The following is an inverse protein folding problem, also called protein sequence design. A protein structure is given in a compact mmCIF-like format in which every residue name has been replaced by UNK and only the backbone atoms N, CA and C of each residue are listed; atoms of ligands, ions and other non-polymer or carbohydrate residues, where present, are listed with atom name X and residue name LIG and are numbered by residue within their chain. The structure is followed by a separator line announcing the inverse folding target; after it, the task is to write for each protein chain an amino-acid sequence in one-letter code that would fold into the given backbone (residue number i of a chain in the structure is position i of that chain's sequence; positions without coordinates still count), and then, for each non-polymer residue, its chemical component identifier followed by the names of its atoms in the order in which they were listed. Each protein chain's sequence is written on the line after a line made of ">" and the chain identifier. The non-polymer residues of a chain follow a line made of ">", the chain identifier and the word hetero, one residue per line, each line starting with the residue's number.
data_IF_085847941650
#
_entry.id   IF_085847941650
#
_cell.length_a   1.000
_cell.length_b   1.000
_cell.length_c   1.000
_cell.angle_alpha   90.00
_cell.angle_beta   90.00
_cell.angle_gamma   90.00
#
_symmetry.space_group_name_H-M   'P 1'
#
loop_
_entity.id
_entity.type
_entity.pdbx_description
1 polymer ?
#
# COMPACT_ATOMS: atom_id res chain seq x y z
N UNK A 1 1.62 1.23 45.61
CA UNK A 1 1.10 2.28 44.78
C UNK A 1 0.86 1.45 43.80
N UNK A 2 0.09 1.45 42.87
CA UNK A 2 0.01 1.46 41.45
C UNK A 2 0.95 1.80 40.68
N UNK A 3 2.08 1.34 40.26
CA UNK A 3 3.47 2.29 39.37
C UNK A 3 2.94 2.71 37.99
N UNK A 4 1.95 4.14 37.91
CA UNK A 4 1.58 4.31 36.62
C UNK A 4 3.04 4.27 35.43
N UNK A 5 2.50 4.22 34.53
CA UNK A 5 3.58 4.43 33.40
C UNK A 5 3.53 5.32 32.19
N UNK A 6 3.11 6.54 33.15
CA UNK A 6 3.06 7.97 32.56
C UNK A 6 2.66 9.07 33.61
N UNK A 7 3.63 9.84 33.28
CA UNK A 7 3.75 11.54 34.45
C UNK A 7 1.97 11.76 34.96
N UNK A 8 2.39 11.61 36.02
CA UNK A 8 1.26 12.17 37.44
C UNK A 8 1.36 13.87 37.03
N UNK A 9 0.55 14.26 36.20
CA UNK A 9 -0.26 15.83 36.31
C UNK A 9 -0.39 16.74 37.41
N UNK A 10 0.23 17.48 37.95
CA UNK A 10 -0.70 18.73 39.20
C UNK A 10 -2.27 18.68 38.48
N UNK A 11 -3.21 19.09 39.74
CA UNK A 11 -4.60 19.70 39.56
C UNK A 11 -4.41 21.21 38.57
N UNK A 12 -3.32 21.97 39.03
CA UNK A 12 -3.11 23.06 38.43
C UNK A 12 -2.58 22.94 37.10
N UNK A 13 -1.38 22.36 36.41
CA UNK A 13 -0.97 21.81 35.05
C UNK A 13 -1.95 21.58 34.49
N UNK A 14 -2.93 20.41 34.59
CA UNK A 14 -4.49 19.89 33.97
C UNK A 14 -5.52 20.80 33.74
N UNK A 15 -5.74 22.53 34.73
CA UNK A 15 -6.84 22.89 34.10
C UNK A 15 -5.49 24.37 33.27
N UNK A 16 -4.36 24.73 33.86
CA UNK A 16 -3.88 25.22 32.86
C UNK A 16 -3.85 24.74 31.29
N UNK A 17 -3.34 23.20 31.37
CA UNK A 17 -3.64 23.02 29.46
C UNK A 17 -5.10 22.58 29.16
N UNK A 18 -5.71 22.43 29.54
CA UNK A 18 -7.08 22.42 29.45
C UNK A 18 -7.96 23.67 28.84
N UNK A 19 -7.69 24.93 29.62
CA UNK A 19 -7.91 25.88 29.35
C UNK A 19 -7.11 26.52 28.21
N UNK A 20 -5.76 26.17 27.84
CA UNK A 20 -5.12 27.10 27.00
C UNK A 20 -5.05 25.90 25.58
N UNK A 21 -5.10 24.59 25.74
CA UNK A 21 -5.37 23.59 24.52
C UNK A 21 -6.42 22.77 24.23
N UNK A 22 -8.02 22.91 24.98
CA UNK A 22 -8.42 21.99 24.59
C UNK A 22 -10.09 23.11 24.21
N UNK A 23 -10.05 23.86 25.44
CA UNK A 23 -11.28 24.77 25.41
C UNK A 23 -11.49 26.15 25.09
N UNK A 24 -12.21 26.07 24.89
CA UNK A 24 -12.20 28.04 23.94
C UNK A 24 -13.34 28.52 25.02
N UNK A 25 -13.00 30.12 24.81
CA UNK A 25 -13.70 31.64 25.04
C UNK A 25 -14.51 31.17 26.44
N UNK A 26 -15.50 30.92 26.66
CA UNK A 26 -16.32 30.91 27.89
C UNK A 26 -16.22 29.33 28.66
N UNK A 27 -16.13 28.29 27.90
CA UNK A 27 -15.78 27.03 28.32
C UNK A 27 -14.60 27.05 29.30
N UNK A 28 -13.21 27.92 28.51
CA UNK A 28 -11.93 27.98 29.48
C UNK A 28 -12.09 28.61 30.38
N UNK A 29 -12.50 30.20 30.02
CA UNK A 29 -12.19 31.00 31.34
C UNK A 29 -13.44 30.17 32.37
N UNK A 30 -14.81 29.88 32.24
CA UNK A 30 -15.47 28.94 33.67
C UNK A 30 -15.03 28.13 34.38
N UNK A 31 -14.07 26.98 33.68
CA UNK A 31 -13.50 25.83 34.08
C UNK A 31 -12.52 26.39 35.32
N UNK A 32 -13.60 25.84 36.52
CA UNK A 32 -12.11 25.83 37.75
C UNK A 32 -12.03 24.37 38.00
N UNK A 33 -10.23 24.91 39.11
CA UNK A 33 -9.92 23.20 40.04
C UNK A 33 -11.12 22.59 40.59
N UNK A 34 -11.87 23.87 41.60
CA UNK A 34 -12.75 22.76 42.39
C UNK A 34 -13.38 21.82 41.45
N UNK A 35 -14.32 22.34 40.58
CA UNK A 35 -15.14 21.70 39.29
C UNK A 35 -14.60 20.03 38.86
N UNK A 36 -12.98 19.77 39.29
CA UNK A 36 -12.92 18.82 38.45
C UNK A 36 -12.25 17.56 39.86
N UNK A 37 -11.75 18.73 41.05
CA UNK A 37 -10.78 17.61 42.22
C UNK A 37 -11.31 17.99 43.50
N UNK A 38 -12.24 18.83 43.57
CA UNK A 38 -13.02 19.25 45.08
C UNK A 38 -14.49 18.51 44.94
N UNK A 39 -15.31 18.76 44.15
CA UNK A 39 -16.60 18.03 43.70
C UNK A 39 -16.55 18.09 42.43
N UNK A 40 -15.76 16.81 41.74
CA UNK A 40 -15.67 16.68 40.36
C UNK A 40 -17.38 16.49 39.69
N UNK A 41 -17.49 17.84 38.89
CA UNK A 41 -19.16 17.88 37.94
C UNK A 41 -19.00 16.98 37.35
N UNK A 42 -19.87 16.51 36.76
CA UNK A 42 -20.35 15.16 35.67
C UNK A 42 -20.14 15.85 34.29
N UNK A 43 -21.19 17.00 34.11
CA UNK A 43 -21.29 17.83 33.54
C UNK A 43 -19.59 18.38 32.72
N UNK A 44 -19.28 19.63 33.35
CA UNK A 44 -18.12 19.75 32.88
C UNK A 44 -17.37 18.67 32.90
N UNK A 45 -17.05 17.25 33.17
CA UNK A 45 -15.90 16.37 32.96
C UNK A 45 -16.61 15.59 31.74
N UNK A 46 -18.30 15.67 31.42
CA UNK A 46 -18.39 15.23 30.18
C UNK A 46 -18.10 15.95 28.72
N UNK A 47 -18.64 17.21 28.79
CA UNK A 47 -17.91 18.29 28.13
C UNK A 47 -16.02 18.02 27.78
N UNK A 48 -15.95 17.86 28.68
CA UNK A 48 -14.01 18.12 28.46
C UNK A 48 -13.87 16.98 28.01
N UNK A 49 -14.36 15.58 27.82
CA UNK A 49 -13.90 14.43 27.41
C UNK A 49 -14.80 14.48 25.88
N UNK A 50 -15.51 14.82 25.91
CA UNK A 50 -16.23 15.35 24.65
C UNK A 50 -15.12 16.09 23.63
N UNK A 51 -14.91 17.19 24.11
CA UNK A 51 -13.49 17.94 23.61
C UNK A 51 -12.26 17.28 23.50
N UNK A 52 -12.05 16.05 23.98
CA UNK A 52 -11.41 15.55 23.74
C UNK A 52 -10.94 14.49 22.75
N UNK A 53 -11.96 13.64 22.63
CA UNK A 53 -12.48 12.88 21.49
C UNK A 53 -12.71 13.68 20.15
N UNK A 54 -13.42 14.95 20.38
CA UNK A 54 -13.57 16.10 18.93
C UNK A 54 -11.81 16.26 18.86
N UNK A 55 -11.09 16.62 19.18
CA UNK A 55 -9.71 17.01 18.91
C UNK A 55 -9.13 15.57 18.44
N UNK A 56 -8.99 14.44 19.15
CA UNK A 56 -8.30 13.56 18.98
C UNK A 56 -8.42 13.02 17.83
N UNK A 57 -9.72 12.23 17.76
CA UNK A 57 -10.89 11.46 16.80
C UNK A 57 -11.44 12.18 15.63
N UNK A 58 -12.21 13.64 15.95
CA UNK A 58 -12.71 14.24 14.91
C UNK A 58 -14.37 14.01 15.23
N UNK A 59 -14.45 13.12 16.16
CA UNK A 59 -15.91 12.62 16.42
C UNK A 59 -17.20 13.75 16.78
N UNK A 60 -17.99 14.32 15.59
CA UNK A 60 -18.54 15.37 15.44
C UNK A 60 -20.00 14.91 17.02
N UNK A 61 -19.98 16.40 17.46
CA UNK A 61 -21.36 16.57 18.43
C UNK A 61 -22.43 15.45 18.48
N UNK A 62 -23.05 15.37 17.39
CA UNK A 62 -23.68 14.64 16.69
C UNK A 62 -23.51 13.11 16.70
N UNK A 63 -22.29 12.52 16.50
CA UNK A 63 -22.33 11.02 16.79
C UNK A 63 -22.57 10.45 18.29
N UNK A 64 -22.18 11.89 19.45
CA UNK A 64 -22.89 11.14 20.72
C UNK A 64 -24.27 11.51 20.82
N UNK A 65 -25.46 11.43 19.69
CA UNK A 65 -26.55 11.58 19.87
C UNK A 65 -27.19 10.46 19.05
N UNK A 66 -26.45 9.62 18.06
CA UNK A 66 -26.70 8.67 17.57
C UNK A 66 -27.05 7.00 18.70
N UNK A 67 -28.23 6.50 17.75
CA UNK A 67 -29.04 5.38 18.33
C UNK A 67 -28.21 4.60 17.54
N UNK A 68 -27.51 3.15 18.17
CA UNK A 68 -27.31 2.28 17.51
C UNK A 68 -28.42 1.32 16.41
N UNK A 69 -28.11 1.15 15.02
CA UNK A 69 -29.23 0.75 14.41
C UNK A 69 -29.69 -0.53 14.66
N UNK A 70 -28.86 -1.53 15.81
CA UNK A 70 -29.33 -2.74 15.93
C UNK A 70 -29.90 -3.46 17.29
N UNK A 71 -30.57 -1.75 17.38
CA UNK A 71 -31.33 -2.34 19.02
C UNK A 71 -33.01 -1.71 19.05
N UNK A 72 -33.83 -2.30 18.75
CA UNK A 72 -35.01 -2.16 18.49
C UNK A 72 -35.93 -1.42 19.72
N UNK A 73 -36.21 -0.02 19.36
CA UNK A 73 -36.52 0.69 20.91
C UNK A 73 -37.71 1.11 20.83
N UNK A 74 -38.71 0.83 20.96
CA UNK A 74 -40.24 1.16 20.98
C UNK A 74 -40.46 2.48 21.14
N UNK A 75 -39.67 3.47 21.70
CA UNK A 75 -39.40 4.99 22.41
C UNK A 75 -38.24 5.68 22.02
N UNK A 76 -37.73 5.95 21.03
CA UNK A 76 -36.20 6.28 21.10
C UNK A 76 -36.28 8.04 21.60
N UNK A 77 -37.14 8.70 21.56
CA UNK A 77 -37.25 9.61 21.55
C UNK A 77 -36.65 10.08 24.08
N UNK A 78 -36.96 8.77 24.15
CA UNK A 78 -36.71 8.75 26.15
C UNK A 78 -35.19 8.06 26.02
N UNK A 79 -34.60 8.06 25.34
CA UNK A 79 -33.02 8.04 25.29
C UNK A 79 -32.50 8.74 24.68
N UNK A 80 -32.67 10.08 24.27
CA UNK A 80 -31.96 11.21 23.90
C UNK A 80 -31.42 11.93 24.88
N UNK A 81 -31.50 12.05 26.12
CA UNK A 81 -30.42 12.46 27.41
C UNK A 81 -29.71 11.44 27.88
N UNK A 82 -29.95 10.19 27.47
CA UNK A 82 -28.78 8.85 28.13
C UNK A 82 -28.11 8.40 27.04
N UNK A 83 -28.09 8.52 25.86
CA UNK A 83 -27.38 8.62 23.92
C UNK A 83 -26.04 9.81 24.65
N UNK A 84 -26.02 10.91 25.02
CA UNK A 84 -24.31 11.35 25.10
C UNK A 84 -24.09 10.76 26.03
N UNK A 85 -24.36 10.27 26.98
CA UNK A 85 -23.62 9.81 28.32
C UNK A 85 -22.93 8.18 27.64
N UNK A 86 -23.86 7.69 27.10
CA UNK A 86 -23.62 6.08 26.92
C UNK A 86 -22.47 5.59 25.49
N UNK A 87 -22.53 6.77 24.75
CA UNK A 87 -21.34 6.86 23.49
C UNK A 87 -20.25 7.72 23.94
N UNK A 88 -20.51 8.46 24.72
CA UNK A 88 -19.46 8.88 25.40
C UNK A 88 -18.39 7.85 26.65
N UNK A 89 -18.95 7.24 27.21
CA UNK A 89 -18.65 6.44 27.69
C UNK A 89 -17.85 5.37 26.65
N UNK A 90 -18.57 4.90 25.80
CA UNK A 90 -18.38 3.53 24.52
C UNK A 90 -16.84 4.35 23.87
N UNK A 91 -16.80 5.69 23.56
CA UNK A 91 -15.43 6.37 23.19
C UNK A 91 -14.31 6.01 24.02
N UNK A 92 -14.83 6.84 25.31
CA UNK A 92 -13.69 6.68 26.31
C UNK A 92 -13.33 5.72 26.66
N UNK A 93 -13.44 4.47 27.07
CA UNK A 93 -13.32 3.51 27.09
C UNK A 93 -12.43 2.60 26.37
N UNK A 94 -12.84 2.75 25.03
CA UNK A 94 -11.86 2.36 23.93
C UNK A 94 -10.83 3.85 23.58
N UNK A 95 -10.67 4.70 24.21
CA UNK A 95 -10.19 5.68 23.96
C UNK A 95 -8.42 5.83 25.09
N UNK A 96 -8.95 5.38 26.45
CA UNK A 96 -8.15 5.34 27.88
C UNK A 96 -6.99 4.43 27.40
N UNK A 97 -7.22 2.96 27.16
CA UNK A 97 -5.90 2.32 26.78
C UNK A 97 -5.11 3.16 25.85
N UNK A 98 -5.08 3.47 24.63
CA UNK A 98 -3.93 4.56 24.35
C UNK A 98 -3.67 5.25 25.00
N UNK A 99 -3.89 6.08 25.56
CA UNK A 99 -3.64 6.80 27.14
C UNK A 99 -3.04 5.66 28.34
N UNK A 100 -2.78 4.49 27.89
CA UNK A 100 -2.16 3.48 28.92
C UNK A 100 -3.51 3.23 30.29
N UNK A 101 -4.63 3.67 30.42
CA UNK A 101 -5.73 3.85 31.16
C UNK A 101 -6.63 2.75 30.84
N UNK A 102 -6.53 1.54 31.47
CA UNK A 102 -7.40 0.28 31.10
C UNK A 102 -8.66 -0.05 31.70
N UNK A 103 -8.87 0.56 33.05
CA UNK A 103 -9.35 0.33 34.06
C UNK A 103 -10.97 1.40 34.07
N UNK A 104 -11.03 1.98 33.56
CA UNK A 104 -12.05 3.14 33.10
C UNK A 104 -13.31 2.18 33.15
N UNK A 105 -14.75 3.06 33.78
CA UNK A 105 -16.05 2.54 34.00
C UNK A 105 -17.09 3.22 33.94
N UNK A 106 -18.50 3.42 34.24
CA UNK A 106 -19.18 4.12 33.26
C UNK A 106 -19.56 5.31 34.54
N UNK A 107 -18.96 4.54 35.57
CA UNK A 107 -19.44 5.02 37.24
C UNK A 107 -18.10 6.16 37.20
N UNK A 108 -17.13 6.12 36.27
CA UNK A 108 -16.34 7.34 35.93
C UNK A 108 -16.87 8.22 35.20
N UNK A 109 -18.00 8.18 34.14
CA UNK A 109 -18.59 8.80 33.68
C UNK A 109 -20.05 9.39 34.77
N UNK A 110 -20.94 8.66 35.32
CA UNK A 110 -21.81 8.95 36.03
C UNK A 110 -21.81 9.69 37.45
N UNK A 111 -20.38 9.47 38.30
CA UNK A 111 -20.18 9.94 39.16
C UNK A 111 -18.46 9.56 39.64
N UNK A 112 -17.87 10.69 38.78
CA UNK A 112 -16.50 11.12 39.03
C UNK A 112 -16.30 11.25 40.27
N UNK A 113 -14.99 10.87 40.58
CA UNK A 113 -13.98 10.49 41.77
C UNK A 113 -12.69 11.31 41.57
N UNK A 114 -12.39 12.51 42.18
CA UNK A 114 -11.38 13.48 41.99
C UNK A 114 -9.94 12.72 41.98
N UNK A 115 -9.83 12.09 42.74
CA UNK A 115 -8.22 11.11 42.34
C UNK A 115 -8.41 10.12 40.98
N UNK A 116 -9.51 9.54 40.52
CA UNK A 116 -9.73 8.59 39.47
C UNK A 116 -9.22 9.85 37.95
N UNK A 117 -10.44 10.83 38.25
CA UNK A 117 -10.44 12.11 37.15
C UNK A 117 -8.89 12.97 36.53
N UNK A 118 -7.86 12.86 37.82
CA UNK A 118 -6.58 13.36 37.89
C UNK A 118 -5.95 12.29 37.12
N UNK A 119 -5.88 11.02 37.21
CA UNK A 119 -5.22 10.17 36.71
C UNK A 119 -5.69 9.98 35.47
N UNK A 120 -6.72 9.82 34.62
CA UNK A 120 -7.37 9.74 33.47
C UNK A 120 -6.84 10.93 32.53
N UNK A 121 -7.27 11.95 33.25
CA UNK A 121 -6.89 13.62 32.23
C UNK A 121 -4.82 13.91 32.67
N UNK A 122 -4.30 13.13 33.43
CA UNK A 122 -2.39 12.64 33.16
C UNK A 122 -2.36 11.93 32.44
N UNK A 123 -2.78 10.89 31.98
CA UNK A 123 -2.66 10.02 31.01
C UNK A 123 -3.08 10.12 29.48
N UNK A 124 -4.12 11.28 29.54
CA UNK A 124 -4.41 11.61 28.26
C UNK A 124 -3.69 12.61 28.56
N UNK A 125 -3.38 13.68 28.98
CA UNK A 125 -2.68 14.61 28.18
C UNK A 125 -0.94 14.55 27.81
N UNK A 126 -0.53 13.06 28.98
CA UNK A 126 0.69 12.33 27.98
C UNK A 126 0.47 12.19 26.57
N UNK A 127 -0.62 11.41 26.43
CA UNK A 127 -1.03 11.07 25.00
C UNK A 127 -0.81 12.29 24.16
N UNK A 128 -1.41 13.42 24.60
CA UNK A 128 -1.93 14.22 23.90
C UNK A 128 -0.41 15.30 23.28
N UNK A 129 -0.06 15.30 24.46
CA UNK A 129 1.72 15.45 24.24
C UNK A 129 2.39 15.04 22.87
N UNK A 130 2.35 13.48 23.29
CA UNK A 130 3.18 12.59 22.69
C UNK A 130 2.60 12.84 21.00
N UNK A 131 1.73 13.15 20.73
CA UNK A 131 0.53 13.33 19.45
C UNK A 131 1.08 14.66 19.16
N UNK A 132 0.79 15.84 19.44
CA UNK A 132 1.15 16.67 18.71
C UNK A 132 3.44 17.05 18.66
N UNK A 133 4.03 16.12 19.65
CA UNK A 133 5.78 15.95 19.61
C UNK A 133 5.16 15.25 17.83
N UNK A 134 5.06 14.34 17.46
CA UNK A 134 4.79 13.75 16.30
C UNK A 134 3.61 13.97 15.35
N UNK A 135 3.25 15.33 15.53
CA UNK A 135 2.17 16.04 14.73
C UNK A 135 3.49 16.45 13.49
N UNK A 136 4.25 17.24 13.57
CA UNK A 136 5.23 18.18 12.59
C UNK A 136 5.52 16.65 11.28
N UNK A 137 6.33 15.90 12.22
CA UNK A 137 6.32 15.13 11.03
C UNK A 137 5.34 14.22 9.97
N UNK A 138 4.09 14.12 10.69
CA UNK A 138 3.24 13.63 10.19
C UNK A 138 2.51 14.24 9.30
N UNK A 139 2.69 15.78 9.40
CA UNK A 139 2.02 16.83 8.28
C UNK A 139 3.28 16.78 7.27
N UNK A 140 4.40 16.53 7.20
CA UNK A 140 5.37 16.90 6.35
C UNK A 140 5.50 15.43 5.31
N UNK A 141 5.22 14.60 6.23
CA UNK A 141 4.96 13.34 5.04
C UNK A 141 3.70 13.55 4.32
N UNK A 142 2.53 13.44 5.32
CA UNK A 142 1.32 13.97 4.70
C UNK A 142 1.68 14.66 3.17
N UNK A 143 1.84 15.99 3.44
CA UNK A 143 2.26 17.30 2.16
C UNK A 143 3.44 16.84 1.22
N UNK A 144 4.67 15.97 1.41
CA UNK A 144 5.20 15.24 0.57
C UNK A 144 4.34 14.39 -0.17
N UNK A 145 3.32 13.06 0.17
CA UNK A 145 2.14 12.06 -0.21
C UNK A 145 1.62 12.83 -1.29
N UNK A 146 0.98 14.14 -0.63
CA UNK A 146 0.36 15.26 -1.43
C UNK A 146 0.78 15.56 -2.69
N UNK A 147 1.76 16.19 -2.75
CA UNK A 147 3.20 16.66 -3.66
C UNK A 147 2.76 15.93 -4.80
N UNK A 148 3.43 14.31 -4.31
CA UNK A 148 3.32 13.30 -4.93
C UNK A 148 2.10 12.52 -5.83
N UNK A 149 1.12 13.08 -5.53
CA UNK A 149 0.12 12.32 -6.05
C UNK A 149 -0.51 13.40 -7.37
N UNK A 150 -0.35 15.18 -6.48
CA UNK A 150 -0.39 15.86 -7.94
C UNK A 150 0.28 16.19 -9.18
N UNK A 151 1.84 14.76 -9.00
CA UNK A 151 2.26 15.27 -9.67
C UNK A 151 2.39 14.08 -10.63
N UNK A 152 2.09 12.98 -9.62
CA UNK A 152 1.09 11.35 -10.68
C UNK A 152 -0.16 11.63 -11.66
N UNK A 153 -0.75 12.94 -10.99
CA UNK A 153 -2.23 13.07 -11.98
C UNK A 153 -1.54 13.85 -12.83
N UNK A 154 -0.73 14.45 -12.86
CA UNK A 154 -0.16 15.57 -13.95
C UNK A 154 0.35 14.36 -15.58
N UNK A 155 1.40 14.15 -14.52
CA UNK A 155 1.78 12.77 -15.49
C UNK A 155 0.85 11.74 -15.97
N UNK A 156 -0.20 11.69 -15.56
CA UNK A 156 -0.86 10.74 -16.13
C UNK A 156 -1.78 11.53 -17.36
N UNK A 157 -2.35 13.07 -16.96
CA UNK A 157 -2.72 13.55 -17.97
C UNK A 157 -2.34 13.61 -19.06
N UNK A 158 -0.99 14.08 -19.61
CA UNK A 158 0.19 14.23 -20.29
C UNK A 158 0.30 12.81 -20.85
N UNK A 159 0.48 11.99 -20.04
CA UNK A 159 0.23 10.51 -20.78
C UNK A 159 -0.86 10.05 -21.89
N UNK A 160 -2.11 10.34 -21.36
CA UNK A 160 -3.24 10.56 -22.01
C UNK A 160 -3.32 11.48 -23.40
N UNK A 161 -3.17 12.56 -23.22
CA UNK A 161 -2.74 13.68 -24.08
C UNK A 161 -1.69 13.31 -24.98
N UNK A 162 -0.84 12.83 -24.92
CA UNK A 162 0.05 12.37 -25.98
C UNK A 162 -0.36 10.68 -26.83
N UNK A 163 -0.90 9.82 -25.73
CA UNK A 163 -1.86 9.00 -26.49
C UNK A 163 -2.66 9.23 -27.68
N UNK A 164 -3.67 10.30 -27.21
CA UNK A 164 -4.74 10.76 -28.70
C UNK A 164 -3.58 11.70 -29.16
N UNK A 165 -3.11 12.21 -29.12
CA UNK A 165 -1.79 12.57 -30.40
C UNK A 165 -1.07 11.53 -31.04
N UNK A 166 -0.47 10.44 -30.60
CA UNK A 166 -0.10 9.65 -31.31
C UNK A 166 -0.93 8.59 -32.22
N UNK A 167 -2.31 8.76 -31.46
CA UNK A 167 -3.83 8.23 -32.50
C UNK A 167 -3.76 8.62 -33.43
N UNK A 168 -3.90 9.99 -33.27
CA UNK A 168 -3.72 11.26 -34.56
C UNK A 168 -3.18 10.55 -35.76
N UNK A 169 -2.00 10.66 -35.29
CA UNK A 169 -0.79 10.61 -36.14
C UNK A 169 -0.79 9.20 -36.89
N UNK A 170 -0.88 8.35 -35.97
CA UNK A 170 -1.36 6.56 -36.52
C UNK A 170 -2.55 6.85 -37.72
N UNK A 171 -3.45 7.51 -37.68
CA UNK A 171 -4.59 7.70 -38.53
C UNK A 171 -4.46 8.41 -39.31
N UNK A 172 -4.04 7.68 -40.24
CA UNK A 172 -3.67 8.43 -41.67
C UNK A 172 -5.38 9.08 -41.97
N UNK A 173 -5.66 9.78 -42.50
CA UNK A 173 -6.85 10.49 -42.87
C UNK A 173 -7.23 9.71 -44.08
N UNK A 174 -8.25 9.19 -44.24
CA UNK A 174 -9.54 8.88 -44.93
C UNK A 174 -9.24 9.43 -46.61
N UNK A 175 -8.63 11.02 -46.97
CA UNK A 175 -8.87 12.07 -47.60
C UNK A 175 -7.40 11.47 -48.26
N UNK A 176 -6.37 11.70 -47.58
CA UNK A 176 -4.57 11.33 -47.93
C UNK A 176 -4.65 9.90 -48.11
N UNK A 177 -5.10 8.92 -47.55
CA UNK A 177 -5.20 7.75 -48.55
C UNK A 177 -5.82 7.46 -49.48
N UNK A 178 -6.92 7.99 -49.92
CA UNK A 178 -7.07 7.89 -51.27
C UNK A 178 -6.82 9.12 -51.76
N UNK A 179 -5.91 10.11 -51.67
CA UNK A 179 -5.20 10.85 -52.57
C UNK A 179 -4.25 10.02 -53.24
N UNK A 180 -3.27 9.34 -52.27
CA UNK A 180 -2.09 8.63 -52.35
C UNK A 180 -2.33 7.59 -53.84
N UNK A 181 -3.40 7.00 -53.24
CA UNK A 181 -4.15 5.29 -54.12
C UNK A 181 -4.09 6.05 -55.46
N UNK A 182 -4.98 6.92 -55.58
CA UNK A 182 -4.93 8.06 -57.14
C UNK A 182 -3.38 8.40 -57.86
N UNK A 183 -2.67 8.85 -56.61
CA UNK A 183 -1.69 9.11 -57.25
C UNK A 183 -1.12 7.92 -57.95
N UNK A 184 -1.33 6.81 -57.13
CA UNK A 184 -0.17 5.41 -57.47
C UNK A 184 -1.21 5.20 -58.70
N UNK A 185 -2.40 4.86 -58.82
CA UNK A 185 -2.44 4.31 -59.83
C UNK A 185 -2.74 5.10 -61.59
N UNK A 186 -2.69 6.67 -61.29
CA UNK A 186 -2.00 8.03 -62.33
C UNK A 186 -0.40 7.54 -62.76
N UNK A 187 0.38 7.36 -61.68
CA UNK A 187 1.61 6.72 -61.95
C UNK A 187 1.39 5.21 -63.04
N UNK A 188 1.12 4.36 -62.76
CA UNK A 188 0.55 3.68 -62.86
C UNK A 188 0.52 3.56 -64.32
N UNK A 189 -0.49 4.12 -64.67
CA UNK A 189 -1.26 4.39 -66.07
C UNK A 189 -0.27 5.06 -66.96
N UNK A 190 0.67 6.08 -66.37
CA UNK A 190 1.71 6.73 -66.95
C UNK A 190 2.79 6.06 -67.06
N UNK A 191 3.14 4.91 -66.33
CA UNK A 191 4.56 4.26 -67.12
C UNK A 191 3.93 3.04 -67.78
N UNK A 192 2.26 2.37 -68.22
CA UNK A 192 1.90 1.97 -68.97
C UNK A 192 2.12 2.65 -70.61
N UNK A 193 1.55 4.05 -70.12
CA UNK A 193 1.42 4.99 -71.92
C UNK A 193 2.82 4.81 -72.38
N UNK A 194 3.81 5.56 -71.04
CA UNK A 194 5.25 5.60 -71.74
C UNK A 194 5.82 4.54 -72.45
N UNK A 195 5.57 2.81 -71.64
CA UNK A 195 5.88 1.89 -72.11
C UNK A 195 5.47 1.26 -73.15
N UNK A 196 4.35 1.59 -73.79
CA UNK A 196 3.54 1.59 -74.88
C UNK A 196 4.20 2.41 -76.03
N UNK A 197 4.19 3.30 -75.47
CA UNK A 197 4.64 4.68 -76.39
C UNK A 197 6.06 4.20 -76.75
N UNK A 198 6.97 4.04 -75.82
CA UNK A 198 7.98 3.51 -76.42
C UNK A 198 8.95 1.93 -77.54
N UNK A 199 7.82 1.35 -76.76
CA UNK A 199 7.61 -0.01 -78.01
C UNK A 199 7.69 0.46 -79.34
N UNK A 200 6.60 1.11 -79.33
CA UNK A 200 6.35 1.89 -80.59
C UNK A 200 6.91 2.56 -80.95
N UNK A 201 7.59 3.87 -81.29
CA UNK A 201 8.55 4.15 -81.53
C UNK A 201 9.69 3.41 -81.72
N UNK A 202 10.41 2.77 -80.98
CA UNK A 202 11.35 1.24 -81.51
C UNK A 202 11.26 0.42 -82.71
N UNK A 203 9.66 0.16 -82.34
CA UNK A 203 9.52 -0.40 -83.79
C UNK A 203 9.03 0.31 -84.97
N UNK A 204 8.99 1.58 -84.80
CA UNK A 204 9.07 2.85 -85.72
C UNK A 204 10.02 2.62 -86.73
N UNK A 205 11.36 2.84 -85.85
CA UNK A 205 13.00 3.01 -85.51
C UNK A 205 13.49 2.09 -86.81
N UNK A 206 13.02 0.86 -85.78
CA UNK A 206 13.53 -0.69 -86.42
C UNK A 206 13.05 -0.85 -87.95
N UNK A 207 11.64 -0.33 -88.26
CA UNK A 207 11.34 -0.82 -89.74
C UNK A 207 12.34 0.53 -90.90
N UNK A 208 11.91 1.86 -90.12
CA UNK A 208 13.45 2.85 -91.03
C UNK A 208 14.65 2.44 -91.01
N UNK A 209 15.38 1.65 -90.33
CA UNK A 209 16.60 1.25 -90.24
C UNK A 209 16.65 0.44 -91.25
N UNK A 210 15.42 -0.82 -91.14
CA UNK A 210 15.33 -2.42 -92.31
C UNK A 210 14.95 -1.38 -93.84
N UNK A 211 14.38 -0.47 -93.63
CA UNK A 211 14.04 -0.04 -95.35
C UNK A 211 15.48 1.28 -95.46
N UNK A 212 16.12 1.82 -94.67
CA UNK A 212 17.23 2.48 -95.22
C UNK A 212 18.53 1.16 -95.24
N UNK A 213 18.41 0.00 -94.64
CA UNK A 213 19.51 -0.91 -94.62
C UNK A 213 18.82 -1.58 -96.59
N UNK A 214 18.04 -1.82 -97.08
CA UNK A 214 17.83 -2.30 -98.09
C UNK A 214 17.82 -0.80 -99.14
N UNK A 215 17.65 0.58 -98.81
CA UNK A 215 18.33 1.42 -99.98
C UNK A 215 19.96 1.85 -99.99
N UNK A 216 20.38 1.13 -98.95
CA UNK A 216 21.69 1.63 -99.05
C UNK A 216 22.28 -0.01 -99.83
N UNK A 217 21.70 -0.78 -99.62
CA UNK A 217 22.36 -1.78 -100.60
C UNK A 217 22.54 -2.26 -102.05
N UNK A 218 20.47 -1.40 -102.25
CA UNK A 218 20.53 -0.84 -103.99
C UNK A 218 21.32 -0.26 -104.22
N UNK A 219 21.61 1.60 -103.74
CA UNK A 219 22.29 2.18 -104.30
C UNK A 219 23.93 1.58 -103.94
N UNK A 220 24.26 0.32 -103.39
CA UNK A 220 25.50 0.15 -103.35
C UNK A 220 25.90 -0.81 -104.78
N UNK A 221 24.82 -1.43 -104.94
CA UNK A 221 24.81 -2.15 -105.98
C UNK A 221 24.91 -1.57 -107.39
N UNK A 222 23.90 -0.25 -107.78
CA UNK A 222 24.50 0.81 -108.51
C UNK A 222 25.75 1.82 -108.86
N UNK A 223 25.86 1.66 -107.57
CA UNK A 223 27.33 2.21 -107.22
C UNK A 223 28.68 1.62 -108.09
N UNK A 224 28.45 -0.16 -107.67
CA UNK A 224 29.45 -0.93 -108.21
C UNK A 224 29.11 -1.17 -109.78
N UNK A 225 28.11 -1.11 -110.63
CA UNK A 225 27.49 -1.04 -112.38
C UNK A 225 28.12 0.11 -112.43
N UNK A 226 27.85 1.43 -111.95
CA UNK A 226 28.37 2.85 -112.36
C UNK A 226 30.24 2.45 -112.15
N UNK A 227 30.92 1.89 -111.38
CA UNK A 227 32.25 1.93 -111.40
C UNK A 227 32.35 1.21 -112.63
N UNK A 228 31.81 -0.08 -113.08
CA UNK A 228 32.35 -0.58 -114.47
C UNK A 228 32.40 0.30 -115.31
N UNK A 229 31.42 0.57 -116.00
CA UNK A 229 31.33 2.15 -116.49
C UNK A 229 31.75 2.91 -116.82
N UNK A 230 32.48 3.47 -115.63
CA UNK A 230 33.74 4.58 -115.05
C UNK A 230 35.21 4.28 -115.75
N UNK A 231 35.46 2.63 -115.54
CA UNK A 231 36.33 2.03 -116.16
C UNK A 231 36.55 2.34 -117.65
N UNK A 232 35.44 2.07 -118.35
CA UNK A 232 35.85 1.44 -120.12
C UNK A 232 35.92 3.21 -120.20
N UNK A 233 35.00 4.49 -119.87
CA UNK A 233 35.30 5.87 -119.99
C UNK A 233 36.20 6.31 -119.79
N UNK A 234 37.31 5.71 -119.31
CA UNK A 234 38.69 6.11 -118.86
C UNK A 234 39.54 5.31 -120.36
N UNK A 235 39.22 4.17 -120.69
CA UNK A 235 40.12 3.73 -121.52
C UNK A 235 39.88 5.11 -122.74
N UNK A 236 38.76 4.99 -123.15
CA UNK A 236 38.72 6.08 -124.18
C UNK A 236 38.74 7.53 -124.22
N UNK A 237 39.36 8.17 -122.80
CA UNK A 237 39.54 9.11 -122.04
C UNK A 237 41.22 9.41 -122.55
N UNK A 238 41.85 8.39 -122.29
CA UNK A 238 43.49 8.29 -122.58
C UNK A 238 43.78 8.21 -123.78
N UNK A 239 42.64 7.47 -124.63
CA UNK A 239 43.09 7.65 -126.68
C UNK A 239 42.77 8.82 -127.11
N UNK A 240 41.57 10.11 -126.32
CA UNK A 240 41.75 11.13 -126.78
C UNK A 240 42.51 12.34 -126.47
N UNK A 241 43.60 11.79 -125.96
CA UNK A 241 44.68 12.88 -125.05
C UNK A 241 45.48 12.76 -125.83
N UNK A 242 45.78 12.20 -127.42
CA UNK A 242 46.86 11.99 -128.22
C UNK A 242 46.26 13.33 -129.48
N UNK A 243 45.69 14.55 -129.12
CA UNK A 243 45.99 15.63 -130.19
C UNK A 243 45.34 16.88 -129.72
N UNK A 244 46.20 17.93 -130.39
CA UNK A 244 46.11 19.31 -130.48
C UNK A 244 46.62 20.01 -129.55
N UNK A 245 47.35 20.71 -129.84
CA UNK A 245 48.37 21.89 -129.54
C UNK A 245 48.04 22.99 -130.71
N UNK A 246 48.11 24.97 -130.53
CA UNK A 246 48.73 25.56 -129.37
C UNK A 246 48.05 26.72 -129.63
N UNK A 247 49.17 27.67 -129.06
CA UNK A 247 48.92 28.87 -128.90
C UNK A 247 48.09 29.84 -129.89
N UNK A 248 47.68 31.01 -129.44
CA UNK A 248 48.32 32.38 -129.18
C UNK A 248 47.92 32.91 -128.16
N UNK A 249 49.11 33.19 -127.43
CA UNK A 249 48.61 34.84 -126.72
C UNK A 249 49.05 36.36 -127.33
N UNK A 250 48.02 37.02 -127.49
CA UNK A 250 48.44 38.17 -127.43
C UNK A 250 47.34 39.13 -126.98
N UNK A 251 46.58 38.55 -126.33
CA UNK A 251 45.33 39.63 -125.48
C UNK A 251 45.13 39.01 -124.38
N UNK A 252 46.69 38.89 -123.69
CA UNK A 252 46.77 38.55 -122.46
C UNK A 252 47.02 39.48 -120.84
N UNK A 253 47.90 40.40 -121.40
CA UNK A 253 48.46 41.57 -120.57
C UNK A 253 47.74 42.85 -120.39
N UNK A 254 46.44 42.80 -121.32
CA UNK A 254 45.22 43.82 -121.34
C UNK A 254 44.18 43.47 -119.91
N UNK A 255 44.08 42.07 -120.74
CA UNK A 255 42.79 41.78 -119.55
C UNK A 255 43.39 40.89 -118.45
N UNK A 256 44.91 41.09 -117.81
CA UNK A 256 45.17 40.85 -116.32
C UNK A 256 44.91 41.19 -115.49
N UNK A 257 45.39 43.00 -115.79
CA UNK A 257 44.95 44.11 -115.14
C UNK A 257 43.73 44.48 -114.52
N UNK A 258 42.89 44.31 -115.50
CA UNK A 258 41.50 44.45 -115.18
C UNK A 258 40.99 43.20 -114.46
N UNK A 259 41.30 42.04 -114.43
CA UNK A 259 41.14 40.62 -113.42
C UNK A 259 41.57 40.87 -112.24
N UNK A 260 42.76 41.44 -112.03
CA UNK A 260 43.26 42.07 -111.05
C UNK A 260 42.24 42.85 -110.04
N UNK A 261 42.04 43.71 -111.19
CA UNK A 261 41.22 44.52 -109.90
C UNK A 261 39.98 44.49 -110.00
N UNK A 262 38.89 43.31 -110.51
CA UNK A 262 38.09 42.72 -110.12
C UNK A 262 38.03 41.83 -109.14
N UNK A 263 39.40 41.48 -109.39
CA UNK A 263 39.06 40.09 -108.50
C UNK A 263 39.87 40.32 -106.68
N UNK A 264 40.27 41.58 -106.65
CA UNK A 264 40.64 42.13 -105.70
C UNK A 264 39.32 42.79 -104.83
N UNK A 265 38.40 43.56 -105.89
CA UNK A 265 37.19 43.91 -105.81
C UNK A 265 35.97 42.73 -105.03
N UNK A 266 36.30 41.60 -105.56
CA UNK A 266 35.43 40.28 -105.38
C UNK A 266 35.68 39.91 -104.47
N UNK A 267 36.80 39.46 -103.85
CA UNK A 267 37.71 39.09 -102.67
C UNK A 267 37.27 39.92 -101.24
N UNK A 268 37.39 41.48 -101.68
CA UNK A 268 37.26 42.28 -100.42
C UNK A 268 35.79 42.34 -100.60
N UNK A 269 34.90 42.09 -101.24
CA UNK A 269 33.39 41.97 -101.23
C UNK A 269 33.23 40.30 -100.25
N UNK A 270 33.86 39.48 -100.89
CA UNK A 270 33.58 37.37 -100.37
C UNK A 270 33.88 38.15 -98.80
N UNK A 271 35.32 38.63 -98.47
CA UNK A 271 35.22 38.38 -96.82
C UNK A 271 34.59 40.03 -96.10
N UNK A 272 33.63 40.58 -97.01
CA UNK A 272 32.89 41.51 -96.25
C UNK A 272 31.47 40.42 -95.98
N UNK A 273 31.09 39.66 -96.47
CA UNK A 273 30.34 38.62 -96.43
C UNK A 273 30.41 37.56 -95.63
N UNK A 274 31.64 37.44 -96.05
CA UNK A 274 32.13 36.08 -95.16
C UNK A 274 32.29 36.43 -93.50
N UNK A 275 32.85 37.65 -92.99
CA UNK A 275 32.15 38.72 -92.07
C UNK A 275 30.91 38.86 -91.25
N UNK A 276 30.24 39.36 -91.90
CA UNK A 276 28.85 38.97 -92.11
C UNK A 276 27.74 38.11 -91.83
N UNK A 277 27.99 36.89 -92.68
CA UNK A 277 27.66 35.77 -92.03
C UNK A 277 28.27 35.20 -90.66
N UNK A 278 29.42 35.54 -90.52
CA UNK A 278 30.16 35.19 -89.29
C UNK A 278 29.57 36.06 -88.35
N UNK A 279 29.16 36.85 -87.84
CA UNK A 279 28.41 37.89 -87.10
C UNK A 279 27.00 37.33 -87.25
N UNK A 280 25.95 36.73 -88.12
CA UNK A 280 24.68 36.50 -88.33
C UNK A 280 24.75 35.21 -87.16
N UNK A 281 25.31 34.21 -88.07
CA UNK A 281 25.86 33.20 -87.13
C UNK A 281 25.90 33.67 -85.73
N UNK A 282 27.02 34.02 -85.04
CA UNK A 282 27.22 34.96 -83.69
C UNK A 282 25.83 34.91 -83.11
N UNK A 283 25.01 35.91 -84.08
CA UNK A 283 23.60 36.05 -83.44
C UNK A 283 22.16 35.58 -83.31
N UNK A 284 22.93 34.01 -84.09
CA UNK A 284 21.46 32.92 -84.55
C UNK A 284 22.07 32.49 -83.47
N UNK A 285 23.26 32.01 -82.43
CA UNK A 285 23.92 31.32 -81.48
C UNK A 285 23.36 31.94 -79.77
N UNK A 286 23.23 33.33 -80.13
CA UNK A 286 22.69 34.07 -78.78
C UNK A 286 21.83 33.29 -77.70
N UNK A 287 20.15 33.39 -78.55
CA UNK A 287 19.01 33.06 -77.53
C UNK A 287 19.45 31.23 -77.08
N UNK A 288 20.71 30.80 -77.39
CA UNK A 288 20.73 29.47 -76.92
C UNK A 288 21.65 29.92 -75.97
N UNK A 289 22.13 30.73 -75.83
CA UNK A 289 23.20 30.74 -74.84
C UNK A 289 22.73 31.94 -73.47
N UNK A 290 21.50 32.07 -74.13
CA UNK A 290 20.58 33.39 -73.26
C UNK A 290 19.34 31.88 -72.52
N UNK A 291 19.27 30.90 -72.80
CA UNK A 291 18.02 30.04 -72.38
C UNK A 291 19.37 28.86 -71.48
N UNK A 292 20.52 29.05 -71.84
CA UNK A 292 21.38 28.73 -71.31
C UNK A 292 21.27 29.29 -69.51
N UNK A 293 22.17 30.53 -69.38
CA UNK A 293 21.71 30.86 -68.92
C UNK A 293 20.90 31.39 -67.70
N UNK A 294 19.81 30.91 -68.35
CA UNK A 294 18.32 31.37 -67.36
C UNK A 294 18.19 29.56 -66.71
N UNK A 295 18.81 28.64 -67.27
CA UNK A 295 18.65 27.05 -66.95
C UNK A 295 19.87 27.26 -65.55
N UNK A 296 20.69 27.99 -65.78
CA UNK A 296 21.82 28.19 -64.78
C UNK A 296 21.29 29.11 -63.61
N UNK A 297 20.82 29.99 -63.87
CA UNK A 297 20.02 30.76 -62.65
C UNK A 297 19.20 30.01 -62.07
N UNK A 298 18.16 28.97 -62.33
CA UNK A 298 17.05 28.52 -61.99
C UNK A 298 17.95 27.28 -61.11
N UNK A 299 19.17 27.01 -61.45
CA UNK A 299 19.82 25.96 -61.00
C UNK A 299 20.48 26.50 -59.36
N UNK A 300 21.08 27.73 -59.49
CA UNK A 300 21.66 28.88 -58.34
C UNK A 300 20.65 29.53 -57.35
N UNK A 301 19.18 29.91 -57.84
CA UNK A 301 17.90 29.80 -57.34
C UNK A 301 17.42 28.33 -56.22
N UNK A 302 17.49 27.31 -56.67
CA UNK A 302 17.15 25.93 -55.77
C UNK A 302 18.41 25.75 -55.40
N UNK A 303 19.42 26.25 -55.25
CA UNK A 303 21.36 25.46 -54.17
C UNK A 303 20.80 26.48 -53.34
N UNK A 304 20.38 27.69 -53.20
CA UNK A 304 20.13 28.70 -52.38
C UNK A 304 18.81 28.27 -51.47
N UNK A 305 17.89 27.85 -51.85
CA UNK A 305 17.05 27.45 -51.15
C UNK A 305 17.18 25.50 -50.18
N UNK A 306 17.96 25.19 -50.82
CA UNK A 306 18.61 23.81 -50.16
C UNK A 306 19.37 23.94 -49.21
N UNK A 307 20.63 25.39 -49.40
CA UNK A 307 21.27 25.89 -48.53
C UNK A 307 20.68 26.31 -47.32
N UNK A 308 19.59 26.85 -47.33
CA UNK A 308 18.65 27.49 -46.06
C UNK A 308 17.96 27.01 -45.41
N UNK A 309 17.48 25.12 -46.39
CA UNK A 309 16.74 24.12 -45.62
C UNK A 309 18.25 23.28 -44.67
N UNK A 310 19.26 23.06 -45.37
CA UNK A 310 20.47 22.38 -44.69
C UNK A 310 20.86 23.31 -43.43
N UNK A 311 20.48 24.25 -43.63
CA UNK A 311 20.75 25.74 -42.40
C UNK A 311 19.90 25.95 -41.14
N UNK A 312 18.32 25.20 -41.54
CA UNK A 312 17.63 25.01 -40.90
C UNK A 312 17.78 23.21 -39.97
N UNK A 313 18.07 22.32 -40.68
CA UNK A 313 18.09 20.95 -40.07
C UNK A 313 19.28 20.68 -39.28
N UNK A 314 20.64 21.46 -39.20
CA UNK A 314 21.60 21.79 -38.49
C UNK A 314 21.17 22.36 -37.55
N UNK A 315 20.46 23.00 -37.27
CA UNK A 315 19.93 24.04 -36.43
C UNK A 315 18.99 23.03 -35.28
N UNK A 316 17.89 22.12 -35.82
CA UNK A 316 17.44 21.38 -34.70
C UNK A 316 18.10 19.99 -34.60
N UNK A 317 19.21 19.47 -35.27
CA UNK A 317 20.63 18.40 -34.80
C UNK A 317 20.77 18.88 -33.87
N UNK A 318 21.47 20.11 -33.43
CA UNK A 318 21.95 20.53 -32.27
C UNK A 318 21.30 21.15 -31.06
N UNK A 319 19.92 21.19 -31.37
CA UNK A 319 18.82 21.35 -30.12
C UNK A 319 18.24 20.02 -29.69
N UNK A 320 18.60 18.66 -30.62
CA UNK A 320 18.58 17.38 -30.50
C UNK A 320 19.64 16.86 -29.39
N UNK A 321 20.96 17.25 -30.16
CA UNK A 321 22.23 17.46 -29.43
C UNK A 321 22.21 17.80 -27.82
N UNK A 322 21.87 18.96 -27.66
CA UNK A 322 21.77 19.61 -26.55
C UNK A 322 20.76 18.78 -25.36
N UNK A 323 19.41 18.43 -25.97
CA UNK A 323 18.86 17.51 -25.15
C UNK A 323 19.05 16.35 -25.19
N UNK A 324 19.94 15.70 -25.66
CA UNK A 324 20.15 14.50 -25.47
C UNK A 324 21.27 14.65 -24.46
N UNK A 325 21.94 15.40 -24.32
CA UNK A 325 23.11 15.65 -23.71
C UNK A 325 22.37 15.69 -22.14
N UNK A 326 21.53 16.34 -22.13
CA UNK A 326 20.40 16.91 -20.66
C UNK A 326 19.71 16.34 -19.95
N UNK A 327 19.21 15.15 -20.64
CA UNK A 327 18.82 13.72 -20.62
C UNK A 327 20.02 12.74 -20.03
N UNK A 328 20.92 12.51 -20.44
CA UNK A 328 21.82 11.86 -20.04
C UNK A 328 22.79 12.15 -18.96
N UNK A 329 22.93 13.57 -18.42
CA UNK A 329 23.01 13.63 -17.16
C UNK A 329 22.19 13.75 -16.13
N UNK A 330 20.78 13.61 -16.36
CA UNK A 330 19.42 13.26 -15.64
C UNK A 330 19.59 11.60 -15.34
N UNK A 331 19.68 11.10 -16.43
CA UNK A 331 20.15 10.03 -16.16
C UNK A 331 21.44 9.35 -14.88
N UNK A 332 22.47 10.35 -15.32
CA UNK A 332 23.61 9.75 -14.41
C UNK A 332 22.90 10.34 -12.67
N UNK A 333 22.13 11.13 -12.95
CA UNK A 333 22.01 11.31 -11.59
C UNK A 333 20.94 10.82 -10.49
N UNK A 334 19.73 10.08 -11.88
CA UNK A 334 18.53 9.59 -11.45
C UNK A 334 19.52 7.89 -10.75
N UNK A 335 20.49 7.42 -11.35
CA UNK A 335 21.39 6.04 -10.80
C UNK A 335 21.95 6.12 -10.33
N UNK A 336 22.83 7.79 -9.36
CA UNK A 336 23.28 7.80 -8.61
C UNK A 336 22.12 7.36 -7.32
N UNK A 337 21.00 8.43 -7.48
CA UNK A 337 19.72 8.17 -6.56
C UNK A 337 19.62 7.00 -6.13
N UNK A 338 19.13 6.38 -7.37
CA UNK A 338 18.95 4.72 -7.06
C UNK A 338 19.73 3.70 -6.37
N UNK A 339 21.00 3.95 -6.72
CA UNK A 339 22.28 3.40 -5.63
C UNK A 339 21.88 3.94 -4.54
N UNK A 340 21.96 5.16 -3.64
CA UNK A 340 21.51 5.52 -2.78
C UNK A 340 20.85 5.11 -2.01
N UNK A 341 19.30 4.99 -2.76
CA UNK A 341 17.75 4.29 -2.42
C UNK A 341 17.82 2.62 -1.81
N UNK A 342 18.95 1.81 -2.67
CA UNK A 342 18.94 0.67 -2.59
C UNK A 342 19.77 0.74 -1.38
N UNK A 343 20.99 1.10 -0.99
CA UNK A 343 21.78 1.37 0.47
C UNK A 343 21.01 1.58 1.90
N UNK A 344 20.20 2.22 1.42
CA UNK A 344 19.67 2.49 2.45
C UNK A 344 17.89 1.91 3.14
N UNK A 345 17.78 1.52 1.40
CA UNK A 345 16.86 -0.07 1.77
C UNK A 345 17.51 -1.10 2.54
N UNK A 346 18.21 -1.39 2.14
CA UNK A 346 18.98 -2.81 2.74
C UNK A 346 19.58 -2.30 4.53
N UNK A 347 20.22 -1.12 4.50
CA UNK A 347 20.19 -0.64 6.05
C UNK A 347 19.28 -0.67 6.84
N UNK A 348 17.89 -0.25 6.50
CA UNK A 348 16.66 -1.08 6.84
C UNK A 348 16.26 -2.12 7.23
N UNK A 349 16.74 -2.93 6.18
CA UNK A 349 16.03 -3.87 5.95
C UNK A 349 17.03 -5.34 7.49
N UNK A 350 18.28 -4.70 7.51
CA UNK A 350 19.19 -5.54 8.64
C UNK A 350 18.85 -4.93 10.33
N UNK A 351 17.92 -3.23 9.77
CA UNK A 351 17.57 -3.15 11.14
C UNK A 351 16.43 -3.84 11.62
N UNK A 352 15.63 -4.58 10.71
CA UNK A 352 14.35 -4.86 10.78
C UNK A 352 14.52 -6.28 11.45
N UNK A 353 15.25 -7.13 10.84
CA UNK A 353 15.74 -8.52 11.06
C UNK A 353 16.71 -8.52 12.68
N UNK A 354 17.71 -7.43 12.80
CA UNK A 354 18.08 -7.23 14.22
C UNK A 354 16.91 -7.10 15.46
N UNK A 355 15.86 -6.37 14.93
CA UNK A 355 14.63 -6.06 16.09
C UNK A 355 13.99 -7.66 16.25
N UNK A 356 13.40 -8.17 15.26
CA UNK A 356 12.79 -9.47 15.08
C UNK A 356 13.55 -10.35 15.92
N UNK A 357 14.89 -10.58 15.77
CA UNK A 357 15.57 -11.49 16.41
C UNK A 357 15.85 -10.76 18.11
N UNK A 358 15.80 -9.99 18.11
CA UNK A 358 15.50 -9.60 19.68
C UNK A 358 14.25 -9.62 20.48
N UNK A 359 13.03 -9.13 19.64
CA UNK A 359 11.38 -9.84 19.38
C UNK A 359 11.45 -11.27 19.92
N UNK A 360 11.84 -11.91 19.09
CA UNK A 360 12.44 -13.22 19.27
C UNK A 360 12.55 -13.96 20.91
N UNK A 361 14.07 -13.72 20.81
CA UNK A 361 14.66 -13.85 21.96
C UNK A 361 13.65 -13.46 23.03
N UNK A 362 13.21 -12.38 23.15
CA UNK A 362 12.37 -12.02 24.15
C UNK A 362 10.83 -12.80 24.44
N UNK A 363 10.71 -13.28 23.40
CA UNK A 363 9.03 -14.37 23.64
C UNK A 363 9.77 -15.71 24.07
N UNK A 364 11.16 -16.07 23.73
CA UNK A 364 11.88 -17.56 24.58
C UNK A 364 12.15 -16.94 26.21
N UNK A 365 12.90 -15.89 26.28
CA UNK A 365 12.86 -15.59 27.46
C UNK A 365 11.92 -15.65 28.61
N UNK A 366 10.25 -14.94 27.81
CA UNK A 366 8.89 -15.17 28.63
C UNK A 366 8.42 -16.32 28.54
N UNK A 367 8.52 -17.29 27.68
CA UNK A 367 7.88 -18.51 27.74
C UNK A 367 8.65 -19.59 28.82
N UNK A 368 10.05 -19.36 28.77
CA UNK A 368 10.87 -20.25 29.82
C UNK A 368 10.98 -19.87 31.00
N UNK A 369 10.31 -18.73 31.29
CA UNK A 369 9.60 -17.84 32.72
C UNK A 369 8.51 -18.08 33.51
N UNK A 370 7.34 -17.96 32.03
CA UNK A 370 6.30 -18.93 32.37
C UNK A 370 5.95 -20.80 32.81
N UNK A 371 7.14 -21.52 31.96
CA UNK A 371 7.76 -22.42 32.08
C UNK A 371 7.92 -22.88 33.91
N UNK A 372 9.06 -22.19 34.17
CA UNK A 372 9.60 -22.19 35.40
C UNK A 372 8.40 -21.80 36.90
N UNK A 373 7.44 -20.97 36.60
CA UNK A 373 6.49 -20.33 37.17
C UNK A 373 5.25 -21.35 37.20
N UNK A 374 4.80 -22.23 36.50
CA UNK A 374 3.80 -23.36 35.94
C UNK A 374 4.73 -24.48 37.06
N UNK A 375 5.79 -24.78 36.89
CA UNK A 375 6.40 -25.60 37.15
C UNK A 375 6.50 -25.46 39.27
N UNK A 376 6.85 -24.42 39.62
CA UNK A 376 6.72 -23.90 40.94
C UNK A 376 4.86 -24.02 41.30
N UNK A 377 4.37 -23.33 40.83
CA UNK A 377 2.78 -23.69 41.28
C UNK A 377 2.12 -25.52 41.53
N UNK A 378 2.95 -25.92 40.31
CA UNK A 378 2.64 -27.69 40.44
C UNK A 378 3.36 -27.77 41.41
N UNK A 379 4.59 -27.73 42.11
CA UNK A 379 5.16 -28.09 43.19
C UNK A 379 4.69 -27.40 45.07
N UNK A 380 3.91 -26.56 44.42
CA UNK A 380 2.91 -26.32 45.56
C UNK A 380 1.60 -26.66 45.84
N UNK A 381 1.09 -26.91 44.56
CA UNK A 381 -0.17 -27.83 44.63
C UNK A 381 0.03 -29.47 45.21
N UNK A 382 1.20 -30.03 44.19
CA UNK A 382 1.60 -30.72 45.39
C UNK A 382 1.62 -30.82 46.77
N UNK A 383 2.72 -29.89 47.22
CA UNK A 383 2.72 -30.08 48.62
C UNK A 383 1.53 -29.78 49.49
N UNK A 384 0.06 -28.77 49.01
CA UNK A 384 -0.97 -28.75 49.25
C UNK A 384 -1.94 -29.95 49.01
N UNK A 385 -2.31 -30.55 48.44
CA UNK A 385 -2.61 -32.29 48.44
C UNK A 385 -2.10 -32.51 49.32
N UNK A 386 -0.77 -33.06 49.82
CA UNK A 386 0.34 -34.06 50.85
C UNK A 386 -0.15 -33.49 51.95
N UNK A 387 -0.61 -32.06 52.42
CA UNK A 387 -1.09 -31.53 54.04
C UNK A 387 -2.49 -32.26 53.83
N UNK A 388 -3.12 -31.74 52.77
CA UNK A 388 -4.64 -31.87 53.07
C UNK A 388 -5.04 -33.64 53.06
N UNK A 389 -4.19 -34.45 53.02
CA UNK A 389 -4.22 -35.74 52.87
C UNK A 389 -4.29 -36.12 54.22
N UNK A 390 -3.28 -35.57 55.01
CA UNK A 390 -3.09 -35.46 56.18
C UNK A 390 -3.63 -35.23 57.38
N UNK A 391 -4.28 -33.93 57.12
CA UNK A 391 -5.35 -33.27 57.63
C UNK A 391 -6.40 -34.10 57.65
N UNK A 392 -6.82 -35.09 56.60
CA UNK A 392 -8.19 -35.89 56.34
C UNK A 392 -7.95 -36.92 57.06
N UNK A 393 -6.97 -37.30 57.42
CA UNK A 393 -5.92 -38.54 57.90
C UNK A 393 -6.54 -37.95 59.04
N UNK A 394 -6.12 -36.91 60.15
CA UNK A 394 -6.23 -36.78 61.73
C UNK A 394 -7.52 -36.35 61.45
N UNK A 395 -8.11 -36.21 60.76
CA UNK A 395 -9.49 -35.39 61.33
C UNK A 395 -10.95 -37.22 61.10
N UNK A 396 -9.75 -38.28 60.79
CA UNK A 396 -10.22 -39.33 60.43
C UNK A 396 -10.25 -40.21 62.35
N UNK A 397 -9.35 -39.73 62.48
CA UNK A 397 -8.52 -40.47 63.67
C UNK A 397 -9.22 -40.01 64.83
N UNK A 398 -9.84 -38.74 64.68
CA UNK A 398 -10.34 -37.15 65.68
C UNK A 398 -11.66 -38.01 65.73
N UNK A 399 -12.86 -38.30 64.77
CA UNK A 399 -14.15 -38.81 64.82
C UNK A 399 -13.74 -40.37 65.14
N UNK A 400 -13.31 -41.24 64.61
CA UNK A 400 -13.27 -42.68 65.08
C UNK A 400 -12.93 -42.54 66.88
N UNK A 401 -11.96 -41.11 67.51
CA UNK A 401 -11.97 -41.80 68.93
C UNK A 401 -12.65 -40.75 69.77
N UNK A 402 -13.75 -39.72 68.99
CA UNK A 402 -14.98 -39.47 70.02
C UNK A 402 -15.75 -40.23 69.70
N UNK A 403 -16.00 -41.34 69.11
CA UNK A 403 -17.03 -42.49 68.92
C UNK A 403 -16.58 -43.56 70.20
N UNK A 404 -15.19 -43.74 69.56
CA UNK A 404 -14.58 -44.57 71.22
C UNK A 404 -15.09 -44.01 72.83
N UNK A 405 -15.27 -42.48 72.62
CA UNK A 405 -15.14 -42.17 73.67
C UNK A 405 -16.59 -41.87 74.83
N UNK A 406 -17.79 -41.63 73.09
CA UNK A 406 -18.37 -41.72 73.71
C UNK A 406 -19.32 -43.21 74.25
N UNK A 407 -18.75 -44.31 73.39
CA UNK A 407 -18.86 -45.85 73.40
C UNK A 407 -18.50 -46.33 75.12
N UNK A 408 -17.14 -45.64 75.44
CA UNK A 408 -17.10 -45.69 76.94
C UNK A 408 -17.84 -45.31 77.62
N UNK A 409 -18.05 -43.62 76.99
CA UNK A 409 -19.18 -43.13 78.21
C UNK A 409 -20.31 -43.84 78.45
N UNK A 410 -20.83 -44.53 77.77
CA UNK A 410 -22.42 -44.82 78.03
C UNK A 410 -22.18 -46.72 78.10
N UNK A 411 -21.35 -47.05 78.46
CA UNK A 411 -20.55 -48.08 79.13
C UNK A 411 -20.41 -47.89 80.85
N UNK A 412 -20.05 -46.92 81.12
CA UNK A 412 -19.41 -46.58 82.07
C UNK A 412 -21.16 -46.26 83.26
N UNK A 413 -22.02 -45.36 81.95
CA UNK A 413 -23.27 -44.38 82.41
C UNK A 413 -23.96 -46.26 82.60
N UNK A 414 -23.86 -47.41 82.30
CA UNK A 414 -24.08 -48.53 81.99
C UNK A 414 -23.70 -49.36 83.54
N UNK A 415 -22.60 -49.00 83.52
CA UNK A 415 -22.34 -49.83 84.57
C UNK A 415 -22.34 -48.86 86.04
N UNK A 416 -22.54 -47.66 86.06
CA UNK A 416 -22.79 -46.73 87.43
C UNK A 416 -24.23 -47.45 87.51
N UNK A 417 -25.30 -47.35 86.51
CA UNK A 417 -26.51 -47.89 86.86
C UNK A 417 -26.89 -49.08 87.74
N UNK A 418 -25.92 -50.20 87.31
CA UNK A 418 -25.97 -51.46 87.69
C UNK A 418 -25.42 -51.41 89.19
N UNK A 419 -24.32 -50.59 89.31
CA UNK A 419 -23.86 -50.49 90.48
C UNK A 419 -24.81 -49.93 91.25
N UNK A 420 -25.51 -48.63 91.17
CA UNK A 420 -26.72 -48.20 91.66
C UNK A 420 -27.97 -49.17 92.50
N UNK A 421 -27.80 -50.14 91.28
CA UNK A 421 -28.97 -50.86 91.66
C UNK A 421 -29.10 -52.21 92.20
N UNK A 422 -27.59 -52.52 91.98
CA UNK A 422 -26.87 -53.69 93.04
C UNK A 422 -27.01 -53.19 94.66
N UNK A 423 -26.53 -52.07 95.01
CA UNK A 423 -26.71 -51.13 96.36
C UNK A 423 -28.46 -50.95 96.42
N UNK A 424 -29.05 -50.62 95.68
CA UNK A 424 -30.22 -50.33 96.33
C UNK A 424 -30.73 -51.57 96.74
N UNK A 425 -30.51 -52.90 96.28
CA UNK A 425 -31.15 -54.25 95.87
C UNK A 425 -30.13 -55.02 97.35
N UNK A 426 -29.00 -54.32 97.60
CA UNK A 426 -28.58 -55.02 98.72
C UNK A 426 -28.81 -54.45 100.01
N UNK A 427 -29.57 -53.45 100.30
CA UNK A 427 -29.91 -51.97 101.08
C UNK A 427 -31.43 -52.83 101.48
N UNK A 428 -32.32 -53.10 100.49
CA UNK A 428 -33.39 -53.24 100.88
C UNK A 428 -33.36 -54.95 100.95
N UNK A 429 -32.60 -55.58 100.49
CA UNK A 429 -32.14 -57.18 101.48
C UNK A 429 -31.29 -56.84 103.03
N UNK A 430 -30.99 -55.92 102.92
CA UNK A 430 -30.36 -55.44 104.86
C UNK A 430 -31.57 -55.20 105.51
N UNK A 431 -31.94 -54.07 104.78
CA UNK A 431 -33.55 -53.52 105.75
C UNK A 431 -34.36 -55.03 105.91
N UNK A 432 -34.87 -55.58 105.03
CA UNK A 432 -35.89 -56.62 105.34
C UNK A 432 -34.97 -57.66 105.95
N UNK A 433 -33.99 -57.54 106.00
CA UNK A 433 -32.96 -58.61 107.28
C UNK A 433 -33.58 -58.45 108.65
N UNK A 434 -33.04 -56.97 109.05
CA UNK A 434 -33.73 -56.00 110.21
C UNK A 434 -35.01 -56.07 110.64
N UNK A 435 -35.80 -56.16 110.25
CA UNK A 435 -37.27 -56.02 110.04
C UNK A 435 -37.66 -57.67 110.74
N UNK A 436 -37.09 -58.30 109.85
CA UNK A 436 -37.00 -60.23 110.28
C UNK A 436 -36.62 -60.01 111.86
N UNK A 437 -35.46 -59.76 112.05
CA UNK A 437 -34.92 -59.89 113.05
C UNK A 437 -35.50 -59.32 114.29
N UNK A 438 -36.07 -58.15 113.85
CA UNK A 438 -37.04 -56.79 114.55
C UNK A 438 -38.37 -57.95 114.91
N UNK A 439 -39.07 -58.65 114.18
CA UNK A 439 -40.22 -59.52 114.04
C UNK A 439 -39.56 -60.68 114.90
N UNK A 440 -38.58 -61.37 114.69
CA UNK A 440 -38.30 -62.82 115.66
C UNK A 440 -37.86 -62.09 116.99
N UNK A 441 -37.25 -61.15 117.56
CA UNK A 441 -37.83 -60.62 118.90
C UNK A 441 -38.40 -59.93 119.75
N UNK A 442 -39.64 -59.27 118.68
CA UNK A 442 -40.82 -59.05 119.30
C UNK A 442 -41.63 -60.38 119.47
N UNK A 443 -41.55 -60.91 118.85
CA UNK A 443 -42.10 -62.97 118.90
C UNK A 443 -41.32 -63.62 120.56
N UNK A 444 -39.67 -63.60 120.25
CA UNK A 444 -39.22 -64.10 121.78
C UNK A 444 -40.14 -63.35 122.91
N UNK A 445 -40.00 -62.01 122.64
CA UNK A 445 -40.78 -60.63 123.85
C UNK A 445 -41.89 -61.78 124.36
N UNK A 446 -42.82 -61.87 123.49
CA UNK A 446 -43.97 -62.12 123.41
C UNK A 446 -44.41 -63.73 124.08
N UNK A 447 -43.57 -64.26 123.58
CA UNK A 447 -43.16 -65.47 124.14
C UNK A 447 -42.88 -65.44 125.64
N UNK A 448 -42.12 -65.01 125.83
CA UNK A 448 -41.52 -64.63 127.35
C UNK A 448 -42.44 -63.92 128.28
N UNK A 449 -43.23 -63.01 127.94
CA UNK A 449 -44.55 -62.42 128.57
C UNK A 449 -45.48 -63.64 128.90
N UNK A 450 -45.99 -64.30 127.91
CA UNK A 450 -46.96 -65.58 127.93
C UNK A 450 -46.26 -66.48 129.12
N UNK A 451 -44.96 -67.04 129.11
CA UNK A 451 -44.45 -67.71 130.21
C UNK A 451 -44.50 -67.35 131.51
N UNK A 452 -44.32 -65.67 131.52
CA UNK A 452 -44.72 -65.40 132.72
C UNK A 452 -45.65 -65.00 133.23
N UNK A 453 -46.58 -65.08 132.30
CA UNK A 453 -47.77 -64.88 132.81
C UNK A 453 -48.42 -66.52 133.04
N UNK A 454 -47.87 -67.83 132.78
CA UNK A 454 -48.16 -69.10 133.08
C UNK A 454 -47.76 -69.28 134.40
N UNK A 455 -46.09 -68.79 134.71
CA UNK A 455 -45.61 -68.68 135.90
C UNK A 455 -46.26 -67.88 136.98
N UNK A 456 -47.08 -66.79 136.79
CA UNK A 456 -47.57 -65.87 137.58
C UNK A 456 -49.23 -67.03 138.25
N UNK A 457 -49.57 -67.00 137.30
CA UNK A 457 -50.67 -68.40 137.74
C UNK A 457 -50.90 -69.19 138.76
N UNK A 458 -49.17 -70.20 138.47
CA UNK A 458 -49.07 -71.20 139.13
C UNK A 458 -48.81 -70.99 140.61
N UNK A 459 -48.37 -69.31 140.86
CA UNK A 459 -47.70 -69.22 142.12
C UNK A 459 -49.04 -68.66 143.12
N UNK A 460 -50.16 -68.51 142.51
CA UNK A 460 -51.15 -68.09 143.86
C UNK A 460 -52.43 -68.97 143.92
N UNK A 461 -51.85 -70.69 144.05
CA UNK A 461 -52.44 -71.47 144.39
C UNK A 461 -51.90 -72.89 144.77
N UNK A 462 -51.66 -72.54 146.25
CA UNK A 462 -51.90 -73.61 147.36
C UNK A 462 -50.90 -73.13 148.33
N UNK A 463 -51.65 -72.43 149.21
CA UNK A 463 -51.31 -72.99 150.77
C UNK A 463 -52.56 -73.47 151.13
N UNK A 464 -52.75 -74.58 152.23
CA UNK A 464 -53.77 -75.21 152.06
C UNK A 464 -54.22 -75.60 153.82
N UNK A 465 -55.61 -75.82 154.39
CA UNK A 465 -55.74 -76.86 155.67
C UNK A 465 -56.12 -78.03 155.47
N UNK A 466 -55.32 -79.59 156.18
CA UNK A 466 -54.33 -79.41 156.93
C UNK A 466 -53.77 -80.58 157.50
N UNK A 467 -52.58 -81.22 157.96
CA UNK A 467 -52.09 -81.91 158.85
C UNK A 467 -52.80 -83.85 158.17
N UNK A 468 -51.74 -84.52 158.68
CA UNK A 468 -49.92 -84.88 159.16
C UNK A 468 -49.42 -86.11 158.98
N UNK A 469 -48.34 -86.04 158.12
CA UNK A 469 -47.66 -87.68 158.20
C UNK A 469 -46.10 -86.66 157.41
#
# INVERSE_FOLDING_TARGET
>A
MEALTFPRYSPDDIVTYLRGHLLAGAEARGLTKADLFANPKPEVLHMIFMRILQKVYGIRLEHFYMMPVNVEIMYPQIFEGFLPVCNLYIHMERFLPVCRVNDFQIADVINPKAKRTARFLSGILNFVHFRESRRETYLELQMNYKLAMEKHQQLETANQEAAVKLEKLNTVPVEQQAEFKQLSDDIQELEQLLSHDYRRKTAALQEVISQKKSDITERTRKLNELKVTMATLKEEQEQLKSKIVESPEEMKNYMELMKETVNRLKKSKEEVIEKYEGYRDLVEALPACQSEVQLYQKKMERQEKNVEILASVLSEVRNLEDQLESAQIELKKGKTDEVSLKRLVTAKHERLSTAEIRIEKKREDVEQYKQSVLEYCNRVQEKRGAVYDKVTTIHNEIQQTRFKIQQLNENAEKEEMKAKEIYLNLKAGLEKRHDSLIKTAKNYAASREDKIAELKKGLLSIQSPRSSS
#
